data_IF_727059102154
#
_entry.id   IF_727059102154
#
_cell.length_a   1.000
_cell.length_b   1.000
_cell.length_c   1.000
_cell.angle_alpha   90.00
_cell.angle_beta   90.00
_cell.angle_gamma   90.00
#
_symmetry.space_group_name_H-M   'P 1'
#
loop_
_entity.id
_entity.type
_entity.pdbx_description
1 polymer ?
#
# COMPACT_ATOMS: atom_id res chain seq x y z
N UNK A 1 2.21 18.15 -6.17
CA UNK A 1 1.25 17.62 -6.07
C UNK A 1 0.36 18.53 -4.62
N UNK A 2 -0.61 18.28 -4.45
CA UNK A 2 -1.53 19.11 -3.72
C UNK A 2 -1.34 18.42 -2.16
N UNK A 3 -0.55 19.68 -1.41
CA UNK A 3 -0.71 19.29 0.09
C UNK A 3 -2.12 19.29 1.04
N UNK A 4 -1.51 18.78 1.93
CA UNK A 4 -3.38 18.59 3.29
C UNK A 4 -3.54 20.29 3.47
N UNK A 5 -4.96 20.32 3.46
CA UNK A 5 -5.33 21.78 2.92
C UNK A 5 -7.03 21.45 3.71
N UNK A 6 -7.34 22.61 4.18
CA UNK A 6 -8.74 22.29 4.57
C UNK A 6 -9.41 24.01 4.87
N UNK A 7 -10.88 24.53 4.26
CA UNK A 7 -11.13 25.33 4.90
C UNK A 7 -11.94 24.86 5.74
N UNK A 8 -12.50 25.83 7.15
CA UNK A 8 -13.69 25.80 7.94
C UNK A 8 -13.98 27.36 8.12
N UNK A 9 -15.66 27.22 8.20
CA UNK A 9 -15.94 28.13 8.84
C UNK A 9 -17.05 27.92 9.95
N UNK A 10 -16.59 28.16 11.33
CA UNK A 10 -16.91 27.98 12.39
C UNK A 10 -18.18 28.95 12.67
N UNK A 11 -19.36 28.92 13.06
CA UNK A 11 -20.10 29.96 13.97
C UNK A 11 -21.05 29.19 14.54
N UNK A 12 -21.72 29.83 15.64
CA UNK A 12 -22.41 29.66 16.69
C UNK A 12 -23.64 28.52 15.87
N UNK A 13 -23.85 28.92 15.40
CA UNK A 13 -25.30 27.93 14.67
C UNK A 13 -25.25 27.03 13.83
N UNK A 14 -24.00 26.81 12.98
CA UNK A 14 -23.53 26.14 11.77
C UNK A 14 -21.79 25.77 11.51
N UNK A 15 -21.53 24.94 10.62
CA UNK A 15 -20.25 24.26 10.40
C UNK A 15 -19.90 24.09 8.91
N UNK A 16 -18.91 25.12 8.02
CA UNK A 16 -18.40 24.36 6.70
C UNK A 16 -17.63 23.92 6.90
N UNK A 17 -16.79 23.02 6.03
CA UNK A 17 -16.38 22.34 5.96
C UNK A 17 -15.58 22.04 4.28
N UNK A 18 -14.60 22.62 3.98
CA UNK A 18 -14.46 22.70 2.65
C UNK A 18 -13.29 21.58 2.81
N UNK A 19 -12.90 20.30 1.84
CA UNK A 19 -11.71 19.35 2.47
C UNK A 19 -11.68 18.44 1.10
N UNK A 20 -10.59 18.08 0.89
CA UNK A 20 -10.06 17.14 -0.30
C UNK A 20 -9.79 16.02 0.66
N UNK A 21 -10.94 14.84 1.48
CA UNK A 21 -10.75 13.57 2.01
C UNK A 21 -11.42 12.88 1.34
N UNK A 22 -10.72 11.45 1.96
CA UNK A 22 -11.62 10.27 1.42
C UNK A 22 -12.34 9.82 2.22
N UNK A 23 -12.80 10.55 3.77
CA UNK A 23 -13.43 10.07 4.77
C UNK A 23 -14.24 11.25 5.38
N UNK A 24 -15.23 11.78 4.38
CA UNK A 24 -15.98 12.70 4.58
C UNK A 24 -17.01 12.69 5.94
N UNK A 25 -17.61 11.24 6.28
CA UNK A 25 -18.16 11.26 7.09
C UNK A 25 -17.76 11.26 8.67
N UNK A 26 -16.67 11.22 8.68
CA UNK A 26 -15.47 11.01 9.77
C UNK A 26 -15.21 12.65 9.62
N UNK A 27 -15.15 13.54 9.12
CA UNK A 27 -14.63 14.75 8.92
C UNK A 27 -16.09 15.24 9.60
N UNK A 28 -16.84 15.14 9.36
CA UNK A 28 -18.46 15.39 9.48
C UNK A 28 -18.46 15.66 11.12
N UNK A 29 -18.61 14.03 11.75
CA UNK A 29 -18.11 14.05 13.07
C UNK A 29 -17.51 14.38 14.03
N UNK A 30 -16.41 14.07 13.49
CA UNK A 30 -15.33 14.91 14.22
C UNK A 30 -15.51 16.79 13.81
N UNK A 31 -15.74 17.11 13.29
CA UNK A 31 -16.03 18.87 13.01
C UNK A 31 -17.61 18.79 14.60
N UNK A 32 -18.86 18.11 14.28
CA UNK A 32 -19.82 18.18 15.23
C UNK A 32 -19.17 17.82 16.60
N UNK A 33 -18.29 17.03 17.03
CA UNK A 33 -17.99 16.73 17.94
C UNK A 33 -16.91 18.27 18.99
N UNK A 34 -16.21 18.63 17.86
CA UNK A 34 -15.09 20.03 18.09
C UNK A 34 -16.02 21.09 18.20
N UNK A 35 -17.45 21.27 17.86
CA UNK A 35 -18.15 22.20 17.87
C UNK A 35 -19.24 22.30 18.87
N UNK A 36 -19.66 21.22 18.89
CA UNK A 36 -20.93 20.75 19.93
C UNK A 36 -22.41 21.54 18.99
N UNK A 37 -22.10 21.07 17.65
CA UNK A 37 -23.14 21.33 17.00
C UNK A 37 -23.64 19.88 16.73
N UNK A 38 -24.92 19.67 16.37
CA UNK A 38 -25.42 18.75 15.85
C UNK A 38 -25.22 18.42 14.74
N UNK A 39 -25.09 16.89 13.83
CA UNK A 39 -24.58 16.18 12.46
C UNK A 39 -25.03 16.85 11.55
N UNK A 40 -26.33 17.64 11.59
CA UNK A 40 -27.32 18.26 10.19
C UNK A 40 -26.59 19.76 10.23
N UNK A 41 -26.39 20.40 11.49
CA UNK A 41 -25.84 22.04 11.42
C UNK A 41 -23.61 21.34 11.02
N UNK A 42 -23.56 20.37 10.26
CA UNK A 42 -22.19 20.10 10.08
C UNK A 42 -22.71 19.88 8.36
N UNK A 43 -21.79 20.51 7.24
CA UNK A 43 -21.45 20.57 5.84
C UNK A 43 -20.09 20.71 5.73
N UNK A 44 -20.69 19.29 5.31
CA UNK A 44 -18.59 19.09 4.65
C UNK A 44 -18.90 19.24 3.21
N UNK A 45 -18.29 19.99 2.61
CA UNK A 45 -18.10 20.24 1.10
C UNK A 45 -16.40 19.18 0.50
N UNK A 46 -16.46 18.12 -0.29
CA UNK A 46 -15.46 16.80 -0.80
C UNK A 46 -15.51 17.96 -1.66
N UNK A 47 -14.28 17.98 -1.95
CA UNK A 47 -13.47 18.89 -3.24
C UNK A 47 -12.73 17.89 -3.91
N UNK A 48 -12.72 18.77 -4.78
CA UNK A 48 -11.55 17.54 -6.16
C UNK A 48 -10.23 17.55 -5.46
N UNK A 49 -9.55 16.15 -5.47
CA UNK A 49 -8.59 15.58 -4.34
C UNK A 49 -7.25 15.46 -5.53
N UNK A 50 -6.39 16.13 -5.38
CA UNK A 50 -5.30 15.96 -5.99
C UNK A 50 -4.38 15.06 -5.61
N UNK A 51 -4.49 13.66 -5.22
CA UNK A 51 -4.11 12.33 -5.18
C UNK A 51 -4.15 11.77 -3.21
N UNK A 52 -3.83 10.91 -2.93
CA UNK A 52 -4.06 10.65 -1.68
C UNK A 52 -3.78 9.43 -1.17
N UNK A 53 -3.81 8.15 -2.04
CA UNK A 53 -3.43 6.82 -2.10
C UNK A 53 -3.30 6.41 -0.53
N UNK A 54 -4.28 6.67 0.33
CA UNK A 54 -4.25 6.36 1.66
C UNK A 54 -4.06 7.32 2.87
N UNK A 55 -3.58 8.36 2.17
CA UNK A 55 -2.80 9.27 3.48
C UNK A 55 -4.14 10.33 3.85
N UNK A 56 -5.36 10.68 2.88
CA UNK A 56 -6.30 11.81 2.71
C UNK A 56 -7.32 11.84 3.78
N UNK A 57 -7.07 10.93 5.39
CA UNK A 57 -8.11 10.96 6.29
C UNK A 57 -8.36 12.63 6.71
N UNK A 58 -8.69 13.09 7.77
CA UNK A 58 -9.32 13.92 8.57
C UNK A 58 -8.67 14.81 9.75
N UNK A 59 -7.01 14.51 9.73
CA UNK A 59 -6.08 15.00 10.77
C UNK A 59 -6.11 16.57 10.68
N UNK A 60 -5.74 17.04 9.36
CA UNK A 60 -5.90 18.40 9.48
C UNK A 60 -7.31 19.20 8.93
N UNK A 61 -8.33 18.79 9.13
CA UNK A 61 -9.63 19.28 9.10
C UNK A 61 -9.82 19.21 10.32
N UNK A 62 -9.61 18.59 11.45
CA UNK A 62 -9.84 18.88 12.55
C UNK A 62 -8.89 20.53 13.09
N UNK A 63 -7.81 20.42 12.75
CA UNK A 63 -6.75 21.53 12.99
C UNK A 63 -7.53 22.73 12.37
N UNK A 64 -8.56 23.05 10.84
CA UNK A 64 -9.00 23.74 10.44
C UNK A 64 -10.22 24.38 11.48
N UNK A 65 -10.89 23.20 11.55
CA UNK A 65 -12.24 23.19 12.39
C UNK A 65 -11.83 24.17 14.05
N UNK A 66 -10.88 23.50 14.50
CA UNK A 66 -10.41 23.89 15.87
C UNK A 66 -10.24 25.49 16.07
N UNK A 67 -9.28 25.85 14.59
CA UNK A 67 -8.72 27.18 14.64
C UNK A 67 -9.96 27.88 13.81
N UNK A 68 -10.49 27.63 13.55
CA UNK A 68 -12.25 28.58 13.10
C UNK A 68 -12.66 29.22 14.21
N UNK A 69 -13.11 27.87 15.09
CA UNK A 69 -13.96 27.66 16.37
C UNK A 69 -13.45 29.00 16.87
N UNK A 70 -11.92 29.13 16.84
CA UNK A 70 -10.90 29.71 18.21
C UNK A 70 -11.47 31.06 18.02
N UNK A 71 -11.27 31.55 16.63
CA UNK A 71 -11.40 33.19 16.14
C UNK A 71 -12.61 33.18 15.56
N UNK A 72 -13.72 32.69 15.70
CA UNK A 72 -15.02 33.19 15.56
C UNK A 72 -15.13 33.26 14.10
N UNK A 73 -14.28 32.86 12.70
CA UNK A 73 -13.98 33.70 11.39
C UNK A 73 -13.31 32.17 10.46
N UNK A 74 -13.88 32.35 9.39
CA UNK A 74 -13.25 31.50 7.96
C UNK A 74 -11.81 31.09 8.32
N UNK A 75 -11.25 30.16 8.24
CA UNK A 75 -10.12 29.76 8.01
C UNK A 75 -9.60 28.65 7.07
N UNK A 76 -8.60 29.36 6.45
CA UNK A 76 -7.73 28.15 5.24
C UNK A 76 -6.68 27.76 5.82
N UNK A 77 -6.77 26.64 6.16
CA UNK A 77 -5.37 25.78 7.10
C UNK A 77 -4.73 25.24 5.40
N UNK A 78 -3.27 25.68 5.33
CA UNK A 78 -2.78 24.75 4.16
C UNK A 78 -1.36 24.35 4.54
N UNK A 79 -0.89 23.36 5.02
CA UNK A 79 0.17 22.55 5.57
C UNK A 79 1.23 23.29 4.41
N UNK A 80 2.55 23.51 4.83
CA UNK A 80 3.75 23.44 3.88
C UNK A 80 4.31 22.31 3.41
N UNK A 81 4.88 21.56 2.42
CA UNK A 81 5.36 20.43 2.11
C UNK A 81 6.39 19.61 3.06
N UNK A 82 6.85 20.42 3.89
CA UNK A 82 7.58 19.99 4.56
C UNK A 82 6.56 19.47 6.12
N UNK A 83 5.73 20.67 6.31
CA UNK A 83 4.75 19.63 7.62
C UNK A 83 4.19 18.81 6.95
N UNK A 84 3.70 18.51 6.22
CA UNK A 84 2.94 17.37 5.39
C UNK A 84 4.08 16.12 5.15
N UNK A 85 5.10 16.21 4.88
CA UNK A 85 6.27 15.14 5.00
C UNK A 85 6.45 14.77 6.96
N UNK A 86 6.26 15.89 7.43
CA UNK A 86 6.66 15.81 8.66
C UNK A 86 5.53 14.90 9.78
N UNK A 87 4.45 15.75 9.55
CA UNK A 87 2.92 15.49 9.59
C UNK A 87 2.17 13.73 9.20
N UNK A 88 2.89 13.39 8.50
CA UNK A 88 2.43 11.90 7.53
C UNK A 88 2.12 10.54 8.46
N UNK A 89 1.26 9.99 8.20
CA UNK A 89 0.78 8.71 8.31
C UNK A 89 1.80 7.95 7.84
N UNK A 90 2.74 7.43 7.90
CA UNK A 90 3.64 6.92 6.89
C UNK A 90 3.28 5.63 6.84
N UNK A 91 3.72 5.24 5.41
CA UNK A 91 3.83 3.71 5.26
C UNK A 91 4.43 2.60 6.07
N UNK A 92 3.85 2.22 6.84
CA UNK A 92 4.79 0.88 7.74
C UNK A 92 5.92 0.51 7.47
N UNK A 93 7.32 0.14 8.22
CA UNK A 93 7.79 -0.72 8.03
C UNK A 93 7.65 -1.96 8.65
N UNK A 94 7.83 -3.09 7.84
CA UNK A 94 7.84 -4.24 7.96
C UNK A 94 9.30 -5.56 7.44
N UNK A 95 9.34 -6.16 8.65
CA UNK A 95 10.53 -7.15 8.42
C UNK A 95 9.83 -8.41 8.56
N UNK A 96 10.05 -9.04 7.47
CA UNK A 96 10.12 -10.46 6.88
C UNK A 96 11.02 -11.43 7.21
N UNK A 97 10.86 -12.89 7.60
CA UNK A 97 11.90 -13.76 7.42
C UNK A 97 11.09 -15.28 6.73
N UNK A 98 11.09 -15.54 5.65
CA UNK A 98 11.07 -16.54 4.91
C UNK A 98 11.91 -18.02 5.46
N UNK A 99 11.31 -18.66 5.35
CA UNK A 99 12.14 -20.28 5.88
C UNK A 99 11.37 -21.21 4.60
N UNK A 100 12.23 -21.76 3.55
CA UNK A 100 11.33 -22.81 2.59
C UNK A 100 12.01 -23.82 2.22
N UNK A 101 11.30 -24.67 2.85
CA UNK A 101 12.07 -26.35 2.30
C UNK A 101 11.74 -26.44 0.92
N UNK A 102 12.89 -27.03 0.01
CA UNK A 102 13.22 -27.77 -1.46
C UNK A 102 12.86 -29.58 -1.44
N UNK A 103 11.45 -29.54 -1.80
CA UNK A 103 11.77 -31.06 -2.22
C UNK A 103 12.39 -31.70 -2.95
N UNK A 104 12.99 -32.99 -3.35
CA UNK A 104 13.41 -33.70 -4.22
C UNK A 104 13.71 -32.98 -5.92
N UNK A 105 11.73 -32.60 -6.11
CA UNK A 105 11.23 -32.08 -7.38
C UNK A 105 12.36 -30.51 -7.78
N UNK A 106 12.58 -29.72 -6.95
CA UNK A 106 13.05 -28.91 -6.73
C UNK A 106 11.89 -27.93 -6.05
N UNK A 107 10.48 -28.40 -6.20
CA UNK A 107 9.63 -27.26 -5.82
C UNK A 107 9.76 -27.10 -3.84
N UNK A 108 8.92 -25.76 -3.78
CA UNK A 108 8.25 -26.01 -2.13
C UNK A 108 7.83 -26.76 -1.07
N UNK A 109 8.43 -27.53 -0.39
CA UNK A 109 7.37 -28.36 0.32
C UNK A 109 6.96 -27.70 1.29
N UNK A 110 7.83 -26.82 2.00
CA UNK A 110 7.16 -25.97 3.28
C UNK A 110 7.48 -24.58 2.77
N UNK A 111 7.07 -23.90 3.62
CA UNK A 111 6.80 -22.20 3.75
C UNK A 111 6.38 -21.80 4.64
N UNK A 112 7.37 -21.18 5.65
CA UNK A 112 6.98 -20.82 6.87
C UNK A 112 7.29 -19.12 6.37
N UNK A 113 6.28 -18.15 6.92
CA UNK A 113 6.54 -16.65 6.46
C UNK A 113 6.57 -15.98 8.37
N UNK A 114 7.39 -15.26 8.71
CA UNK A 114 7.17 -14.88 10.04
C UNK A 114 6.91 -13.14 9.50
N UNK A 115 6.24 -12.44 9.83
CA UNK A 115 5.95 -10.92 9.33
C UNK A 115 6.15 -10.01 10.87
N UNK A 116 6.85 -9.18 11.41
CA UNK A 116 7.37 -8.27 12.32
C UNK A 116 6.57 -6.88 11.97
N UNK A 117 6.17 -6.48 12.68
CA UNK A 117 5.28 -4.61 12.04
C UNK A 117 4.42 -4.42 12.92
N UNK A 118 4.02 -3.00 12.40
CA UNK A 118 2.76 -2.29 13.26
C UNK A 118 1.53 -2.75 12.56
N UNK A 119 0.34 -2.36 13.07
CA UNK A 119 -1.03 -2.80 13.24
C UNK A 119 -1.64 -1.24 12.24
N UNK A 120 -1.57 -1.60 10.94
CA UNK A 120 -1.92 -0.24 10.60
C UNK A 120 -3.91 -0.21 10.28
N UNK A 121 -4.45 -1.38 10.65
CA UNK A 121 -5.88 -1.38 11.29
C UNK A 121 -6.14 -0.32 12.47
N UNK A 122 -5.27 -1.67 13.87
CA UNK A 122 -5.25 -0.67 14.93
C UNK A 122 -4.53 0.76 15.17
N UNK A 123 -3.92 1.35 14.09
CA UNK A 123 -3.57 2.51 14.18
C UNK A 123 -4.37 3.17 13.46
N UNK A 124 -5.91 2.91 12.10
CA UNK A 124 -6.70 3.53 12.14
C UNK A 124 -7.43 3.64 13.35
N UNK A 125 -8.25 2.63 13.65
CA UNK A 125 -9.20 2.66 14.51
C UNK A 125 -8.66 3.16 15.70
N UNK A 126 -7.58 4.00 16.54
CA UNK A 126 -7.45 4.57 17.59
C UNK A 126 -7.33 5.88 17.08
N UNK A 127 -7.26 6.38 16.06
CA UNK A 127 -7.45 7.62 14.84
C UNK A 127 -9.40 7.92 15.13
N UNK A 128 -10.16 6.89 14.75
CA UNK A 128 -11.13 6.90 14.87
C UNK A 128 -11.79 7.09 16.05
N UNK A 129 -11.74 6.48 16.95
CA UNK A 129 -12.18 6.84 18.08
C UNK A 129 -11.29 7.26 19.48
N UNK A 130 -10.38 7.81 18.91
CA UNK A 130 -9.95 8.99 20.06
C UNK A 130 -9.49 8.27 21.66
N UNK A 131 -9.28 6.73 21.52
CA UNK A 131 -9.05 5.98 22.85
C UNK A 131 -8.39 5.03 22.55
N UNK A 132 -7.02 5.08 23.11
CA UNK A 132 -5.78 3.98 23.10
C UNK A 132 -6.59 2.84 24.02
N UNK A 133 -7.54 2.78 24.57
CA UNK A 133 -8.46 1.70 25.03
C UNK A 133 -8.87 0.89 24.01
N UNK A 134 -9.25 1.32 23.26
CA UNK A 134 -9.72 0.42 21.90
C UNK A 134 -8.94 0.14 21.01
N UNK A 135 -8.03 0.95 20.84
CA UNK A 135 -6.68 0.94 20.21
C UNK A 135 -6.16 -0.32 20.54
N UNK A 136 -5.70 -0.89 21.99
CA UNK A 136 -5.35 -1.70 22.59
C UNK A 136 -6.51 -2.72 22.57
N UNK A 137 -7.67 -2.34 22.49
CA UNK A 137 -8.17 -3.83 22.56
C UNK A 137 -8.05 -4.90 20.99
N UNK A 138 -7.73 -3.88 20.28
CA UNK A 138 -7.93 -4.72 18.74
C UNK A 138 -6.08 -5.41 18.71
N UNK A 139 -5.78 -4.48 19.60
CA UNK A 139 -4.14 -5.30 19.71
C UNK A 139 -4.21 -6.58 20.01
N UNK A 140 -5.35 -6.92 20.99
CA UNK A 140 -5.24 -8.57 20.98
C UNK A 140 -6.20 -9.54 19.94
N UNK A 141 -6.76 -9.08 18.59
CA UNK A 141 -6.87 -9.65 17.77
C UNK A 141 -5.50 -10.27 16.80
N UNK A 142 -4.18 -9.96 17.44
CA UNK A 142 -3.33 -10.32 17.30
C UNK A 142 -3.01 -10.93 15.58
N UNK A 143 -3.58 -10.20 15.06
CA UNK A 143 -3.73 -10.35 13.34
C UNK A 143 -4.27 -9.38 12.58
N UNK A 144 -3.36 -8.39 11.84
CA UNK A 144 -4.23 -7.34 11.25
C UNK A 144 -3.98 -8.39 10.02
N UNK A 145 -5.34 -8.98 9.45
CA UNK A 145 -6.10 -8.72 7.82
C UNK A 145 -5.49 -8.37 7.21
N UNK A 146 -5.44 -6.23 7.40
CA UNK A 146 -4.69 -5.74 6.17
C UNK A 146 -3.42 -5.80 5.80
N UNK A 147 -2.76 -5.77 7.06
CA UNK A 147 -1.06 -5.93 6.80
C UNK A 147 -0.85 -7.39 6.51
N UNK A 148 -1.23 -8.19 6.96
CA UNK A 148 -1.37 -9.96 6.29
C UNK A 148 -1.59 -10.06 4.84
N UNK A 149 -2.05 -9.28 3.92
CA UNK A 149 -2.57 -9.57 3.00
C UNK A 149 -1.30 -9.34 1.83
N UNK A 150 -1.43 -10.24 1.22
CA UNK A 150 -0.76 -11.12 0.07
C UNK A 150 0.50 -11.96 0.62
N UNK A 151 0.25 -12.62 2.18
CA UNK A 151 1.28 -13.58 2.44
C UNK A 151 0.10 -15.30 2.03
N UNK A 152 -1.07 -14.65 1.64
CA UNK A 152 -2.13 -15.69 0.75
C UNK A 152 -1.35 -16.24 -0.57
N UNK A 153 -1.20 -16.95 -0.45
CA UNK A 153 0.08 -17.83 -1.67
C UNK A 153 -1.08 -18.25 -2.64
N UNK A 154 -1.01 -17.99 -3.70
CA UNK A 154 -1.69 -18.30 -5.18
C UNK A 154 -1.51 -19.87 -5.71
N UNK A 155 -0.12 -19.71 -4.62
CA UNK A 155 1.10 -20.54 -5.76
C UNK A 155 0.58 -22.21 -4.48
N UNK A 156 0.69 -23.21 -5.36
CA UNK A 156 0.36 -24.66 -4.75
C UNK A 156 1.53 -25.24 -3.94
N UNK A 157 1.65 -24.87 -2.31
CA UNK A 157 2.79 -25.13 -1.67
C UNK A 157 2.15 -26.19 -0.26
N UNK A 158 2.07 -27.38 -0.60
CA UNK A 158 1.54 -28.22 1.03
C UNK A 158 1.56 -27.59 2.11
N UNK A 159 2.58 -27.36 2.47
CA UNK A 159 2.78 -26.99 4.19
C UNK A 159 3.15 -25.42 3.90
N UNK A 160 1.85 -24.88 4.68
CA UNK A 160 2.01 -23.00 4.51
C UNK A 160 1.99 -22.73 6.13
N UNK A 161 2.70 -21.71 6.52
CA UNK A 161 2.10 -21.32 7.92
C UNK A 161 2.71 -19.40 8.03
N UNK A 162 1.89 -19.01 8.78
CA UNK A 162 2.39 -17.80 8.45
C UNK A 162 2.27 -16.66 9.95
N UNK A 163 3.25 -16.20 10.87
CA UNK A 163 3.18 -15.69 12.15
C UNK A 163 3.11 -14.27 11.74
N UNK A 164 2.31 -13.74 12.68
CA UNK A 164 2.69 -12.28 12.39
C UNK A 164 2.58 -11.50 14.17
N UNK A 165 3.80 -10.59 14.12
CA UNK A 165 4.13 -10.16 15.53
C UNK A 165 3.77 -8.46 15.06
N UNK A 166 2.71 -7.94 16.00
CA UNK A 166 3.07 -6.72 16.12
C UNK A 166 3.93 -6.10 17.26
N UNK A 167 4.70 -4.77 16.21
CA UNK A 167 5.48 -4.18 16.64
C UNK A 167 5.34 -2.24 16.00
N UNK A 168 5.59 -2.23 17.19
CA UNK A 168 5.29 -0.59 17.45
C UNK A 168 6.65 0.23 17.32
N UNK A 169 6.32 0.90 15.98
CA UNK A 169 7.36 1.71 15.57
C UNK A 169 7.78 3.11 16.41
N UNK A 170 6.91 3.35 16.99
CA UNK A 170 7.16 5.22 18.03
C UNK A 170 6.59 5.78 17.19
N UNK A 171 6.48 5.98 15.28
CA UNK A 171 5.24 6.85 14.76
C UNK A 171 4.87 6.72 14.52
N UNK A 172 3.75 7.51 13.58
CA UNK A 172 2.31 7.71 12.93
C UNK A 172 2.48 6.41 11.42
N UNK A 173 1.62 5.46 11.61
CA UNK A 173 2.03 4.75 10.67
C UNK A 173 0.19 4.50 10.03
N UNK A 174 0.22 4.65 8.50
CA UNK A 174 -1.38 4.55 8.11
C UNK A 174 -1.09 4.01 6.75
N UNK A 175 -2.52 4.26 6.24
CA UNK A 175 -2.92 3.26 4.57
C UNK A 175 -1.55 4.23 3.54
N UNK A 176 -0.83 3.60 3.24
CA UNK A 176 -0.23 3.34 1.65
C UNK A 176 -0.67 2.50 0.33
N UNK A 177 -0.84 2.88 -0.42
CA UNK A 177 -1.27 2.31 -1.84
C UNK A 177 -0.91 0.82 -1.78
N UNK A 178 -1.97 0.00 -1.66
CA UNK A 178 -2.17 -1.48 -1.55
C UNK A 178 -1.97 -2.29 -0.10
N UNK A 179 -1.59 -1.17 0.76
CA UNK A 179 -1.44 -1.81 2.22
C UNK A 179 -0.39 -3.01 2.53
N UNK A 180 -0.49 -3.99 2.93
CA UNK A 180 0.25 -5.40 3.15
C UNK A 180 0.46 -5.97 1.89
N UNK A 181 -0.23 -5.65 0.95
CA UNK A 181 -0.05 -6.46 -0.43
C UNK A 181 1.24 -6.22 -0.50
N UNK A 182 1.34 -4.31 -0.98
CA UNK A 182 2.68 -4.16 -1.63
C UNK A 182 3.99 -4.94 -1.10
N UNK A 183 4.12 -4.59 0.35
CA UNK A 183 5.37 -5.87 1.10
C UNK A 183 5.16 -6.81 1.17
N UNK A 184 4.16 -7.38 0.90
CA UNK A 184 4.76 -9.17 1.51
C UNK A 184 4.66 -9.30 -0.27
N UNK A 185 4.06 -8.97 -1.39
CA UNK A 185 3.82 -9.54 -2.80
C UNK A 185 5.46 -9.49 -3.19
N UNK A 186 6.56 -8.41 -2.75
CA UNK A 186 7.60 -8.26 -2.81
C UNK A 186 8.57 -9.20 -2.06
N UNK A 187 8.10 -9.72 -0.99
CA UNK A 187 8.98 -10.58 0.15
C UNK A 187 8.62 -12.10 -0.86
N UNK A 188 7.62 -12.39 -0.96
CA UNK A 188 7.44 -13.80 -1.54
C UNK A 188 7.22 -13.84 -2.71
N UNK A 189 7.54 -12.64 -3.70
CA UNK A 189 8.02 -12.98 -5.01
C UNK A 189 9.44 -13.30 -5.51
N UNK A 190 10.35 -12.62 -4.14
CA UNK A 190 11.42 -12.84 -4.22
C UNK A 190 12.27 -14.54 -3.73
N UNK A 191 11.24 -14.44 -2.72
CA UNK A 191 11.60 -15.87 -2.56
C UNK A 191 11.29 -16.83 -3.28
N UNK A 192 10.33 -16.99 -4.16
CA UNK A 192 10.21 -17.70 -5.36
C UNK A 192 11.08 -17.58 -6.31
N UNK A 193 11.65 -16.34 -6.64
CA UNK A 193 12.92 -16.22 -7.94
C UNK A 193 13.97 -17.05 -7.07
N UNK A 194 13.83 -16.73 -6.02
CA UNK A 194 15.40 -17.34 -5.56
C UNK A 194 15.61 -18.69 -5.48
N UNK A 195 14.45 -19.73 -5.03
CA UNK A 195 14.23 -20.72 -4.94
C UNK A 195 14.63 -21.39 -6.81
N UNK A 196 13.24 -20.44 -7.32
CA UNK A 196 13.70 -20.81 -8.83
C UNK A 196 15.23 -21.26 -9.59
N UNK A 197 15.67 -19.75 -8.91
CA UNK A 197 17.32 -19.65 -9.35
C UNK A 197 17.85 -20.93 -8.39
N UNK A 198 18.48 -21.29 -7.12
CA UNK A 198 18.83 -22.00 -6.81
C UNK A 198 18.50 -23.44 -7.24
N UNK A 199 17.28 -24.23 -7.69
CA UNK A 199 17.33 -25.08 -8.66
C UNK A 199 17.48 -25.23 -10.16
N UNK A 200 17.97 -23.89 -10.41
CA UNK A 200 18.27 -23.74 -12.05
C UNK A 200 17.41 -23.69 -12.98
N UNK A 201 15.98 -23.25 -12.81
CA UNK A 201 14.76 -23.16 -12.98
C UNK A 201 14.33 -21.93 -13.63
N UNK A 202 13.88 -21.57 -14.98
CA UNK A 202 13.42 -20.25 -15.15
C UNK A 202 12.27 -19.86 -14.38
N UNK A 203 12.55 -18.51 -13.95
CA UNK A 203 11.16 -18.15 -12.88
C UNK A 203 9.70 -17.84 -13.38
N UNK A 204 10.07 -18.05 -14.54
CA UNK A 204 8.13 -18.17 -15.43
C UNK A 204 7.57 -19.06 -15.10
N UNK A 205 8.52 -20.74 -15.58
CA UNK A 205 8.10 -21.83 -15.81
C UNK A 205 8.12 -22.31 -14.38
N UNK A 206 8.62 -21.90 -13.07
CA UNK A 206 8.54 -21.97 -11.95
C UNK A 206 7.23 -21.90 -11.17
N UNK A 207 6.84 -20.87 -11.54
CA UNK A 207 5.85 -20.41 -11.26
C UNK A 207 4.49 -20.70 -11.63
N UNK A 208 4.76 -21.17 -13.24
CA UNK A 208 3.61 -21.58 -13.90
C UNK A 208 3.17 -22.91 -13.13
N UNK A 209 4.09 -23.96 -13.00
CA UNK A 209 4.18 -25.01 -12.09
C UNK A 209 3.73 -25.45 -10.99
N UNK A 210 3.42 -23.97 -10.10
CA UNK A 210 2.92 -24.05 -8.91
C UNK A 210 1.67 -23.36 -9.06
N UNK A 211 1.09 -22.78 -9.98
CA UNK A 211 -0.34 -22.37 -10.39
C UNK A 211 -1.11 -22.68 -10.91
N UNK A 212 -1.51 -24.76 -10.31
CA UNK A 212 -2.05 -25.45 -11.31
C UNK A 212 -3.41 -25.32 -11.58
N UNK A 213 -3.97 -25.34 -10.27
CA UNK A 213 -5.44 -25.23 -10.47
C UNK A 213 -5.73 -23.65 -9.88
N UNK A 214 -5.23 -22.77 -10.89
CA UNK A 214 -5.46 -21.25 -10.85
C UNK A 214 -5.20 -20.66 -12.70
N UNK A 215 -6.57 -21.09 -13.38
CA UNK A 215 -6.59 -20.80 -14.29
C UNK A 215 -6.49 -19.04 -14.34
N UNK A 216 -7.08 -18.57 -14.13
CA UNK A 216 -6.92 -16.83 -13.96
C UNK A 216 -5.84 -16.18 -13.87
N UNK A 217 -4.81 -16.52 -12.99
CA UNK A 217 -3.18 -16.44 -12.31
C UNK A 217 -2.34 -16.64 -13.62
N UNK A 218 -2.31 -18.09 -13.91
CA UNK A 218 -1.77 -18.41 -15.60
C UNK A 218 -1.81 -18.04 -16.40
N UNK A 219 -3.48 -17.07 -16.77
CA UNK A 219 -3.05 -16.60 -17.47
C UNK A 219 -2.96 -15.06 -17.72
N UNK A 220 -2.59 -14.59 -16.79
CA UNK A 220 -2.67 -13.30 -16.58
C UNK A 220 -0.46 -13.05 -16.46
N UNK A 221 -0.10 -14.22 -16.20
CA UNK A 221 1.46 -14.59 -16.42
C UNK A 221 1.85 -14.59 -17.26
N UNK A 222 1.19 -15.52 -17.98
CA UNK A 222 1.72 -15.85 -19.70
C UNK A 222 1.62 -14.49 -20.56
N UNK A 223 0.83 -13.92 -20.19
CA UNK A 223 0.09 -12.98 -21.04
C UNK A 223 1.41 -11.66 -20.75
N UNK A 224 1.77 -11.13 -19.63
CA UNK A 224 2.82 -10.54 -19.31
C UNK A 224 4.00 -10.99 -19.74
N UNK A 225 4.60 -12.35 -19.49
CA UNK A 225 5.70 -12.99 -20.03
C UNK A 225 5.46 -12.93 -21.60
N UNK A 226 4.68 -13.30 -22.43
CA UNK A 226 4.75 -13.43 -23.84
C UNK A 226 4.49 -11.62 -24.55
N UNK A 227 4.33 -10.72 -23.96
CA UNK A 227 3.98 -9.04 -24.16
C UNK A 227 5.35 -8.23 -24.19
N UNK A 228 6.10 -9.28 -23.05
CA UNK A 228 7.55 -8.63 -22.89
C UNK A 228 8.19 -9.48 -23.90
N UNK A 229 7.86 -10.79 -24.56
CA UNK A 229 8.97 -11.71 -25.32
C UNK A 229 9.92 -12.10 -24.27
N UNK A 230 9.54 -12.14 -22.97
CA UNK A 230 10.64 -13.66 -22.50
C UNK A 230 11.33 -14.81 -23.13
N UNK A 231 12.35 -14.67 -22.54
CA UNK A 231 13.39 -15.95 -23.24
C UNK A 231 13.73 -15.18 -24.75
N UNK A 232 13.59 -13.72 -25.24
CA UNK A 232 14.32 -13.88 -26.14
C UNK A 232 15.47 -13.07 -25.72
N UNK A 233 16.67 -13.05 -26.96
CA UNK A 233 17.51 -12.18 -26.35
C UNK A 233 17.88 -10.37 -26.22
N UNK A 234 18.37 -9.99 -25.02
CA UNK A 234 18.73 -9.35 -24.47
C UNK A 234 19.90 -8.19 -25.16
N UNK A 235 19.65 -6.84 -25.03
CA UNK A 235 21.06 -6.57 -24.68
C UNK A 235 21.85 -6.86 -24.18
N UNK A 236 22.92 -6.80 -24.56
CA UNK A 236 24.20 -6.97 -23.38
C UNK A 236 23.75 -5.67 -22.04
N UNK A 237 24.51 -6.54 -21.29
CA UNK A 237 23.72 -5.76 -19.92
C UNK A 237 22.52 -5.65 -19.42
N UNK A 238 21.73 -6.27 -20.35
CA UNK A 238 20.26 -6.23 -20.05
C UNK A 238 19.38 -7.46 -18.86
N UNK A 239 18.72 -7.30 -17.91
CA UNK A 239 17.85 -8.70 -17.39
C UNK A 239 16.51 -8.16 -17.30
N UNK A 240 15.68 -9.31 -17.16
CA UNK A 240 14.58 -9.30 -16.98
C UNK A 240 14.00 -9.62 -15.23
N UNK A 241 13.01 -9.22 -14.30
CA UNK A 241 12.29 -9.89 -13.02
C UNK A 241 10.90 -9.76 -14.06
N UNK A 242 10.13 -11.16 -13.63
CA UNK A 242 8.76 -11.27 -13.58
C UNK A 242 8.13 -11.53 -12.35
N UNK A 243 7.02 -11.33 -12.01
CA UNK A 243 6.42 -11.59 -10.70
C UNK A 243 4.65 -11.30 -10.79
N UNK A 244 4.28 -12.17 -9.94
CA UNK A 244 2.24 -12.36 -10.17
C UNK A 244 2.38 -11.46 -8.67
N UNK A 245 0.81 -10.86 -8.66
CA UNK A 245 0.43 -10.83 -7.32
C UNK A 245 -1.68 -10.72 -7.38
N UNK A 246 -1.94 -11.49 -6.82
CA UNK A 246 -3.43 -11.30 -6.29
C UNK A 246 -3.86 -9.79 -5.29
N UNK A 247 -3.94 -9.00 -5.61
CA UNK A 247 -4.83 -7.97 -4.28
C UNK A 247 -6.24 -7.11 -4.86
N UNK A 248 -7.10 -7.46 -4.06
CA UNK A 248 -8.57 -7.12 -3.96
C UNK A 248 -9.24 -8.01 -5.30
N UNK A 249 -9.20 -9.41 -5.06
CA UNK A 249 -9.48 -10.17 -6.67
C UNK A 249 -9.24 -9.56 -7.89
N UNK A 250 -8.08 -8.62 -8.01
CA UNK A 250 -7.88 -8.45 -8.83
C UNK A 250 -6.36 -9.03 -9.08
N UNK A 251 -5.53 -9.54 -10.46
CA UNK A 251 -4.22 -10.51 -10.25
C UNK A 251 -3.66 -9.48 -11.51
N UNK A 252 -2.24 -9.18 -11.38
CA UNK A 252 -1.51 -8.11 -11.66
C UNK A 252 -0.13 -9.01 -12.07
N UNK A 253 0.25 -9.50 -13.36
CA UNK A 253 1.42 -10.15 -13.62
C UNK A 253 2.71 -8.66 -14.27
N UNK A 254 3.89 -8.68 -13.95
CA UNK A 254 5.08 -7.70 -14.48
C UNK A 254 5.67 -8.52 -14.69
N UNK A 255 6.44 -7.92 -15.80
CA UNK A 255 7.84 -7.92 -16.15
C UNK A 255 8.51 -6.92 -16.54
N UNK A 256 10.00 -6.74 -16.15
CA UNK A 256 10.81 -5.48 -15.12
C UNK A 256 12.07 -5.46 -16.50
N UNK A 257 12.36 -5.18 -17.43
CA UNK A 257 13.54 -4.77 -18.36
C UNK A 257 14.56 -3.72 -17.56
N UNK A 258 15.46 -3.90 -16.92
CA UNK A 258 17.00 -3.73 -16.37
C UNK A 258 17.96 -3.51 -17.07
N UNK A 259 18.84 -2.43 -16.56
CA UNK A 259 20.29 -2.31 -16.74
C UNK A 259 20.75 -2.33 -15.22
N UNK A 260 21.77 -2.36 -14.55
CA UNK A 260 22.63 -1.80 -14.13
C UNK A 260 24.07 -1.35 -14.13
N UNK A 261 24.53 -0.13 -14.21
CA UNK A 261 25.74 0.86 -14.28
C UNK A 261 26.08 1.24 -13.47
N UNK A 262 27.23 1.17 -12.99
CA UNK A 262 28.13 1.25 -11.75
C UNK A 262 27.47 1.07 -9.92
N UNK A 263 26.07 0.10 -10.43
CA UNK A 263 25.38 0.16 -9.13
C UNK A 263 24.08 0.62 -8.79
N UNK A 264 23.83 1.75 -10.26
CA UNK A 264 22.74 1.75 -10.37
C UNK A 264 21.87 1.38 -11.44
N UNK A 265 20.53 1.05 -11.31
CA UNK A 265 19.53 0.27 -11.66
C UNK A 265 18.64 1.27 -12.66
N UNK A 266 18.76 0.80 -13.71
CA UNK A 266 17.75 1.76 -14.97
C UNK A 266 16.79 0.94 -15.08
N UNK A 267 15.97 1.40 -15.21
CA UNK A 267 14.09 0.62 -15.77
C UNK A 267 14.07 0.66 -17.35
N UNK A 268 14.15 -0.40 -18.06
CA UNK A 268 14.29 -0.03 -19.39
C UNK A 268 12.46 0.47 -19.97
N UNK A 269 12.40 -0.97 -19.42
CA UNK A 269 10.59 -1.12 -19.56
C UNK A 269 9.85 -2.35 -18.67
N UNK A 270 8.52 -1.70 -18.58
CA UNK A 270 7.70 -2.44 -17.83
C UNK A 270 6.67 -2.83 -18.43
N UNK A 271 6.26 -4.21 -18.54
CA UNK A 271 5.09 -4.83 -18.90
C UNK A 271 4.28 -5.44 -18.39
N UNK A 272 3.02 -4.99 -17.84
CA UNK A 272 2.11 -4.91 -17.33
C UNK A 272 0.89 -6.17 -17.61
N UNK A 273 0.14 -7.07 -17.08
CA UNK A 273 -0.84 -7.74 -17.54
C UNK A 273 -1.71 -7.58 -16.39
N UNK A 274 -3.07 -7.25 -16.37
CA UNK A 274 -4.37 -7.38 -14.82
C UNK A 274 -5.47 -8.26 -15.79
N UNK A 275 -5.94 -8.74 -14.89
CA UNK A 275 -7.32 -9.24 -14.85
C UNK A 275 -8.11 -8.61 -13.30
N UNK A 276 -8.58 -7.80 -14.10
CA UNK A 276 -9.90 -7.05 -12.75
C UNK A 276 -11.09 -7.51 -12.76
N UNK A 277 -11.12 -8.59 -13.37
CA UNK A 277 -12.79 -9.24 -13.99
C UNK A 277 -13.40 -8.26 -14.51
N UNK A 278 -15.04 -7.88 -14.41
CA UNK A 278 -15.25 -6.73 -15.06
C UNK A 278 -14.95 -5.16 -14.80
N UNK A 279 -14.51 -4.45 -16.23
CA UNK A 279 -14.51 -3.32 -16.50
C UNK A 279 -15.37 -2.12 -16.87
N UNK A 280 -15.49 -1.37 -16.85
CA UNK A 280 -16.40 -0.15 -17.16
C UNK A 280 -15.39 1.26 -17.68
N UNK A 281 -14.40 1.27 -17.86
CA UNK A 281 -13.48 2.58 -18.68
C UNK A 281 -12.14 1.56 -18.50
N UNK A 282 -11.94 1.53 -19.72
CA UNK A 282 -10.39 0.51 -20.10
C UNK A 282 -9.21 1.60 -19.77
N UNK A 283 -9.57 2.87 -20.30
CA UNK A 283 -8.87 4.31 -20.06
C UNK A 283 -8.12 4.26 -18.50
N UNK A 284 -9.21 4.03 -17.60
CA UNK A 284 -8.99 4.36 -16.22
C UNK A 284 -8.05 3.26 -15.91
N UNK A 285 -8.58 2.04 -16.43
CA UNK A 285 -7.57 1.00 -15.97
C UNK A 285 -5.87 0.95 -16.04
N UNK A 286 -6.08 1.61 -17.78
CA UNK A 286 -4.31 1.78 -17.96
C UNK A 286 -3.55 3.04 -17.09
N UNK A 287 -4.19 3.84 -17.10
CA UNK A 287 -3.90 5.48 -16.08
C UNK A 287 -3.65 5.02 -14.84
N UNK A 288 -5.04 4.05 -13.74
CA UNK A 288 -3.92 3.33 -12.77
C UNK A 288 -3.16 2.10 -12.39
N UNK A 289 -2.91 1.37 -13.61
CA UNK A 289 -1.56 0.82 -13.91
C UNK A 289 -0.22 1.32 -14.05
N UNK A 290 -0.17 2.53 -15.02
CA UNK A 290 0.61 2.98 -15.56
C UNK A 290 1.11 3.98 -13.79
N UNK A 291 0.35 4.46 -13.56
CA UNK A 291 0.28 5.26 -12.42
C UNK A 291 0.76 4.14 -10.69
N UNK A 292 0.82 3.17 -11.01
CA UNK A 292 0.79 2.36 -10.14
C UNK A 292 2.09 1.52 -10.13
N UNK A 293 2.64 1.59 -11.53
CA UNK A 293 3.96 0.61 -11.95
C UNK A 293 5.04 2.02 -11.63
N UNK A 294 5.01 3.57 -11.98
CA UNK A 294 5.87 4.33 -11.50
C UNK A 294 5.72 5.06 -10.12
N UNK A 295 4.74 4.56 -9.04
CA UNK A 295 4.42 4.73 -8.24
C UNK A 295 5.25 3.79 -6.89
N UNK A 296 5.33 2.50 -7.69
CA UNK A 296 6.19 0.93 -6.63
C UNK A 296 7.44 1.22 -7.39
N UNK A 297 7.67 1.66 -8.72
CA UNK A 297 9.52 1.99 -9.23
C UNK A 297 10.28 3.10 -8.52
N UNK A 298 9.02 4.34 -8.08
CA UNK A 298 9.88 5.48 -7.03
C UNK A 298 10.17 4.59 -5.76
N UNK A 299 9.33 3.61 -4.86
CA UNK A 299 9.49 2.99 -3.45
C UNK A 299 10.35 1.85 -3.73
N UNK A 300 10.63 1.53 -4.81
CA UNK A 300 11.99 0.53 -4.66
C UNK A 300 13.11 0.72 -5.01
N UNK A 301 13.03 2.32 -5.62
CA UNK A 301 14.35 2.86 -6.60
C UNK A 301 14.84 3.85 -5.50
N UNK A 302 13.89 4.54 -5.12
CA UNK A 302 14.73 5.94 -4.80
C UNK A 302 14.03 6.79 -2.81
N UNK A 303 12.67 5.85 -2.76
CA UNK A 303 11.74 6.87 -1.96
C UNK A 303 11.98 6.18 -0.30
N UNK A 304 12.65 7.35 1.07
CA UNK A 304 12.79 6.21 2.02
C UNK A 304 12.51 7.61 2.98
N UNK A 305 12.02 7.66 3.90
CA UNK A 305 12.10 8.02 5.17
C UNK A 305 12.82 8.04 6.12
N UNK A 306 13.63 8.92 6.92
CA UNK A 306 14.96 8.78 7.35
C UNK A 306 14.19 9.20 8.74
N UNK A 307 14.45 8.62 9.96
CA UNK A 307 14.34 9.03 11.13
C UNK A 307 15.05 9.45 12.40
N UNK A 308 15.68 10.62 13.12
CA UNK A 308 16.22 10.78 14.14
C UNK A 308 15.85 11.29 15.07
N UNK A 309 16.31 10.80 16.00
CA UNK A 309 15.86 10.83 17.61
C UNK A 309 14.09 10.72 17.93
N UNK A 310 13.33 10.01 16.45
CA UNK A 310 12.36 9.16 17.08
C UNK A 310 11.38 10.44 16.37
N UNK A 311 12.05 11.19 15.46
CA UNK A 311 11.05 12.23 14.69
C UNK A 311 11.58 11.93 13.17
N UNK A 312 10.90 12.24 11.91
CA UNK A 312 11.37 12.81 10.94
C UNK A 312 11.96 13.80 10.77
N UNK A 313 13.51 12.99 9.65
CA UNK A 313 14.40 14.56 9.89
C UNK A 313 14.13 15.36 8.59
#
# INVERSE_FOLDING_TARGET
MEPMNCTADVRSDRCEVWVPTQFPEVVRDKAAEITGLEPEQVTVHTTYLGGGFGRRGWDFAIQAVQASKAVGRPVKLIWTREEDTQHDFYRPAYKSRLQVQLGEDGFPSSWNHQLAGPSAISEFAWQLMDTRAVGSALKWIDWDVTSTKGTQLPYAIPEHEMDYEVVEPGIRVGFWRSVGNSHNAFTVESVLDEAANLVGRDPLEYRLALLNDQPRHRTVLKRAAKEAGWGAELPEGHARGIALHESFKSIVAQVVEVSVDAGTVRVHKVHCAIDCGRYVNPNIIRQQLEGAVVFGLSAALYEQISLKDGAVA
#
